data_IF_603179893458
#
_entry.id   IF_603179893458
#
_cell.length_a   1.000
_cell.length_b   1.000
_cell.length_c   1.000
_cell.angle_alpha   90.00
_cell.angle_beta   90.00
_cell.angle_gamma   90.00
#
_symmetry.space_group_name_H-M   'P 1'
#
loop_
_entity.id
_entity.type
_entity.pdbx_description
1 polymer ?
#
# COMPACT_ATOMS: atom_id res chain seq x y z
N UNK A 1 -11.85 29.19 -18.63
CA UNK A 1 -12.68 28.30 -17.62
C UNK A 1 -11.51 28.03 -16.22
N UNK A 2 -11.93 28.67 -15.35
CA UNK A 2 -10.76 27.69 -13.95
C UNK A 2 -11.41 27.04 -13.97
N UNK A 3 -10.14 25.72 -14.28
CA UNK A 3 -10.02 24.30 -14.00
C UNK A 3 -10.26 24.00 -12.57
N UNK A 4 -11.19 23.91 -11.55
CA UNK A 4 -10.80 23.63 -10.34
C UNK A 4 -10.02 22.65 -10.03
N UNK A 5 -8.69 22.65 -9.45
CA UNK A 5 -7.87 21.23 -9.17
C UNK A 5 -8.52 20.54 -7.98
N UNK A 6 -8.93 19.59 -7.90
CA UNK A 6 -9.80 18.36 -7.46
C UNK A 6 -8.82 18.46 -5.84
N UNK A 7 -9.58 18.27 -4.52
CA UNK A 7 -8.87 18.02 -3.38
C UNK A 7 -8.18 17.32 -3.09
N UNK A 8 -6.87 17.00 -3.03
CA UNK A 8 -6.13 15.75 -2.96
C UNK A 8 -4.44 16.33 -2.07
N UNK A 9 -4.92 15.40 -0.71
CA UNK A 9 -3.80 15.51 0.96
C UNK A 9 -2.26 15.73 0.34
N UNK A 10 -2.21 16.60 0.69
CA UNK A 10 -0.49 16.82 0.67
C UNK A 10 0.04 16.03 1.71
N UNK A 11 1.04 15.62 1.00
CA UNK A 11 2.43 14.58 1.62
C UNK A 11 3.37 14.85 2.90
N UNK A 12 2.91 14.03 3.90
CA UNK A 12 3.93 14.63 5.12
C UNK A 12 4.80 14.08 5.65
N UNK A 13 6.22 14.30 5.28
CA UNK A 13 7.66 13.56 5.17
C UNK A 13 7.69 13.36 6.85
N UNK A 14 7.25 14.25 8.04
CA UNK A 14 7.45 14.19 9.03
C UNK A 14 6.77 13.34 10.05
N UNK A 15 5.29 13.10 9.71
CA UNK A 15 4.55 12.43 10.15
C UNK A 15 4.65 11.03 10.90
N UNK A 16 5.23 10.33 9.94
CA UNK A 16 5.93 9.16 10.93
C UNK A 16 7.45 8.63 9.97
N UNK A 17 8.03 8.65 10.49
CA UNK A 17 10.08 8.19 10.29
C UNK A 17 9.79 6.99 9.57
N UNK A 18 9.65 5.98 10.01
CA UNK A 18 9.77 4.55 10.07
C UNK A 18 8.76 4.32 8.50
N UNK A 19 7.52 4.73 8.68
CA UNK A 19 6.36 4.76 7.62
C UNK A 19 6.79 5.15 6.14
N UNK A 20 7.29 6.74 6.38
CA UNK A 20 7.49 7.53 5.03
C UNK A 20 7.54 6.93 4.03
N UNK A 21 8.73 5.95 3.53
CA UNK A 21 8.79 5.39 2.14
C UNK A 21 7.94 4.79 1.91
N UNK A 22 6.79 4.08 3.14
CA UNK A 22 5.83 3.07 2.29
C UNK A 22 4.63 4.22 2.24
N UNK A 23 4.56 5.08 2.98
CA UNK A 23 3.08 6.64 2.59
C UNK A 23 3.40 6.99 1.12
N UNK A 24 4.73 7.31 1.32
CA UNK A 24 5.35 7.97 -0.08
C UNK A 24 4.64 6.79 -1.40
N UNK A 25 4.61 5.83 -1.76
CA UNK A 25 4.54 5.04 -2.97
C UNK A 25 3.38 4.54 -2.59
N UNK A 26 2.41 4.82 -1.73
CA UNK A 26 1.03 4.85 -1.70
C UNK A 26 0.50 6.28 -2.37
N UNK A 27 0.51 7.21 -1.70
CA UNK A 27 0.60 8.54 -2.13
C UNK A 27 1.00 8.94 -3.39
N UNK A 28 1.79 8.67 -3.85
CA UNK A 28 2.78 8.92 -5.56
C UNK A 28 1.40 7.85 -6.58
N UNK A 29 1.22 6.81 -6.16
CA UNK A 29 0.41 6.05 -6.58
C UNK A 29 -1.00 6.74 -7.40
N UNK A 30 -1.38 7.13 -5.79
CA UNK A 30 -3.01 7.79 -5.75
C UNK A 30 -2.91 8.89 -6.64
N UNK A 31 -1.27 10.08 -6.37
CA UNK A 31 -1.49 10.95 -7.57
C UNK A 31 -0.97 10.72 -8.91
N UNK A 32 -0.73 9.45 -9.36
CA UNK A 32 -0.67 9.40 -10.20
C UNK A 32 -2.37 8.90 -11.53
N UNK A 33 -2.57 8.26 -10.40
CA UNK A 33 -4.57 8.16 -10.97
C UNK A 33 -5.28 9.44 -10.82
N UNK A 34 -4.67 10.15 -10.04
CA UNK A 34 -5.53 11.91 -10.53
C UNK A 34 -4.84 12.31 -11.08
N UNK A 35 -3.57 12.68 -11.78
CA UNK A 35 -3.31 12.82 -13.23
C UNK A 35 -3.88 12.18 -14.50
N UNK A 36 -4.07 10.98 -14.45
CA UNK A 36 -4.77 9.79 -15.41
C UNK A 36 -6.05 10.75 -15.21
N UNK A 37 -6.48 10.31 -14.11
CA UNK A 37 -8.00 11.00 -14.25
C UNK A 37 -8.48 12.23 -14.29
N UNK A 38 -7.65 13.23 -14.39
CA UNK A 38 -7.77 14.33 -15.47
C UNK A 38 -7.13 14.65 -16.48
N UNK A 39 -7.06 13.66 -17.02
CA UNK A 39 -6.42 13.58 -18.02
C UNK A 39 -5.21 14.52 -19.03
N UNK A 40 -4.04 14.83 -17.94
CA UNK A 40 -3.05 15.07 -18.07
C UNK A 40 -1.67 14.69 -18.44
N UNK A 41 -2.01 15.14 -19.88
CA UNK A 41 -0.27 14.43 -20.81
C UNK A 41 0.93 15.09 -20.69
N UNK A 42 0.84 16.24 -20.30
CA UNK A 42 2.40 17.51 -20.35
C UNK A 42 2.89 16.83 -19.17
N UNK A 43 4.32 16.90 -19.67
CA UNK A 43 5.28 16.02 -18.54
C UNK A 43 5.34 17.59 -17.50
N UNK A 44 5.02 18.65 -18.08
CA UNK A 44 5.62 19.95 -17.62
C UNK A 44 4.36 20.50 -16.53
N UNK A 45 3.41 19.78 -16.61
CA UNK A 45 2.30 20.41 -15.82
C UNK A 45 2.38 18.82 -15.11
N UNK A 46 2.54 17.72 -14.99
CA UNK A 46 2.70 16.90 -14.66
C UNK A 46 3.43 16.89 -12.74
N UNK A 47 4.43 17.19 -13.31
CA UNK A 47 5.67 17.37 -12.49
C UNK A 47 5.45 18.92 -11.53
N UNK A 48 4.47 20.22 -12.15
CA UNK A 48 4.07 21.36 -11.26
C UNK A 48 2.96 21.03 -10.66
N UNK A 49 1.97 19.76 -10.89
CA UNK A 49 1.44 19.09 -9.61
C UNK A 49 1.38 18.21 -9.01
N UNK A 50 2.49 17.30 -9.47
CA UNK A 50 3.95 16.83 -8.38
C UNK A 50 4.28 17.42 -6.91
N UNK A 51 4.65 19.01 -7.30
CA UNK A 51 5.44 19.84 -6.45
C UNK A 51 4.10 20.75 -5.24
N UNK A 52 2.60 21.27 -6.72
CA UNK A 52 1.78 21.54 -5.82
C UNK A 52 1.33 20.87 -5.07
N UNK A 53 0.72 19.50 -5.51
CA UNK A 53 -0.40 18.39 -4.48
C UNK A 53 0.75 18.08 -3.61
N UNK A 54 1.78 17.51 -3.40
CA UNK A 54 2.85 17.25 -2.49
C UNK A 54 2.88 18.12 -1.42
N UNK A 55 2.88 19.65 -1.60
CA UNK A 55 2.59 20.45 -0.39
C UNK A 55 4.07 21.10 0.34
N UNK A 56 3.93 21.81 0.94
CA UNK A 56 5.01 22.51 1.67
C UNK A 56 6.52 21.99 2.07
N UNK A 57 6.24 20.53 2.63
CA UNK A 57 7.63 19.73 2.62
C UNK A 57 8.10 18.92 1.44
N UNK A 58 7.61 18.64 0.63
CA UNK A 58 8.05 18.29 -0.60
C UNK A 58 8.70 18.83 -1.18
N UNK A 59 7.66 20.77 -1.70
CA UNK A 59 8.32 21.93 -2.18
C UNK A 59 9.86 21.94 -1.44
N UNK A 60 9.98 22.21 0.06
CA UNK A 60 11.17 22.59 0.70
C UNK A 60 12.42 21.23 0.39
N UNK A 61 12.07 20.49 0.04
CA UNK A 61 13.13 18.79 -0.18
C UNK A 61 13.03 19.03 -1.68
N UNK A 62 12.38 19.29 -2.56
CA UNK A 62 12.40 19.85 -4.14
C UNK A 62 13.97 20.80 -4.89
N UNK A 63 13.49 21.78 -3.52
CA UNK A 63 14.22 23.20 -3.64
C UNK A 63 15.85 22.45 -3.43
N UNK A 64 15.74 21.70 -2.63
CA UNK A 64 17.15 21.26 -2.20
C UNK A 64 18.04 20.77 -2.98
N UNK A 65 17.35 20.12 -4.26
CA UNK A 65 17.94 19.06 -5.14
C UNK A 65 18.40 20.14 -6.72
N UNK A 66 19.38 19.66 -7.10
CA UNK A 66 20.02 20.11 -8.16
C UNK A 66 19.27 20.19 -9.30
N UNK A 67 19.33 21.43 -10.26
CA UNK A 67 18.65 21.69 -11.49
C UNK A 67 18.24 20.67 -12.28
N UNK A 68 19.87 19.79 -12.43
CA UNK A 68 19.16 18.35 -13.52
C UNK A 68 18.26 17.55 -12.69
N UNK A 69 18.19 17.32 -11.73
CA UNK A 69 17.59 16.33 -10.84
C UNK A 69 15.83 16.61 -10.89
N UNK A 70 15.73 17.87 -10.73
CA UNK A 70 14.55 18.89 -10.96
C UNK A 70 13.92 19.37 -12.12
N UNK A 71 14.76 19.05 -13.38
CA UNK A 71 14.45 19.22 -14.67
C UNK A 71 13.27 18.89 -15.60
N UNK A 72 13.08 17.62 -15.09
CA UNK A 72 11.83 16.60 -15.88
C UNK A 72 11.00 16.26 -15.07
N UNK A 73 9.79 15.98 -15.19
CA UNK A 73 9.43 15.22 -14.58
C UNK A 73 10.16 13.81 -13.44
N UNK A 74 10.54 13.34 -15.12
CA UNK A 74 11.22 11.56 -14.73
C UNK A 74 12.29 11.58 -13.98
N UNK A 75 13.48 12.28 -14.33
CA UNK A 75 14.36 12.93 -13.39
C UNK A 75 13.70 13.37 -11.54
N UNK A 76 12.80 14.28 -11.36
CA UNK A 76 12.17 14.99 -10.12
C UNK A 76 11.45 13.18 -9.41
N UNK A 77 10.92 12.72 -10.58
CA UNK A 77 10.15 11.39 -9.72
C UNK A 77 11.31 10.17 -9.17
N UNK A 78 12.51 10.26 -10.31
CA UNK A 78 13.68 9.41 -9.82
C UNK A 78 14.38 10.32 -8.37
N UNK A 79 14.34 11.16 -8.05
CA UNK A 79 15.25 11.49 -6.88
C UNK A 79 14.24 11.89 -5.40
N UNK A 80 13.17 12.06 -5.93
CA UNK A 80 12.03 11.67 -4.48
C UNK A 80 11.88 10.40 -4.59
N UNK A 81 11.97 9.47 -5.45
CA UNK A 81 11.65 7.82 -5.28
C UNK A 81 13.33 7.39 -4.49
N UNK A 82 14.20 8.09 -4.90
CA UNK A 82 15.68 8.03 -4.44
C UNK A 82 15.48 8.41 -2.87
N UNK A 83 14.63 9.47 -2.40
CA UNK A 83 14.99 10.11 -1.32
C UNK A 83 14.14 8.79 -0.13
N UNK A 84 13.21 8.44 -0.91
CA UNK A 84 12.13 7.83 0.32
C UNK A 84 11.93 6.49 0.26
N UNK A 85 13.12 5.84 -0.84
CA UNK A 85 12.92 4.35 -1.20
C UNK A 85 13.57 3.71 0.07
N UNK A 86 14.84 4.32 0.30
CA UNK A 86 15.95 3.83 1.37
C UNK A 86 15.17 3.33 3.67
N UNK A 87 13.99 4.30 3.17
CA UNK A 87 13.19 4.57 4.19
C UNK A 87 12.39 3.62 4.11
N UNK A 88 11.86 2.36 3.40
CA UNK A 88 11.18 1.05 3.24
C UNK A 88 12.18 -0.06 4.00
N UNK A 89 11.73 -0.47 4.89
CA UNK A 89 12.44 -1.53 6.13
C UNK A 89 11.25 -2.74 5.55
N UNK A 90 12.13 -3.15 5.15
CA UNK A 90 10.93 -4.97 4.28
C UNK A 90 10.79 -6.07 5.64
N UNK A 91 11.96 -5.57 6.47
CA UNK A 91 11.97 -6.74 7.85
C UNK A 91 11.05 -6.28 8.46
N UNK A 92 10.93 -4.52 8.72
CA UNK A 92 9.99 -4.02 9.43
C UNK A 92 8.25 -3.85 9.06
N UNK A 93 8.21 -4.47 8.07
CA UNK A 93 7.09 -4.77 7.47
C UNK A 93 6.79 -5.86 6.87
N UNK A 94 7.71 -6.91 7.43
CA UNK A 94 7.64 -8.34 7.34
C UNK A 94 7.04 -8.27 9.01
N UNK A 95 7.58 -7.96 10.06
CA UNK A 95 7.59 -7.74 11.70
C UNK A 95 6.01 -7.37 11.47
N UNK A 96 5.84 -6.39 11.16
CA UNK A 96 4.07 -5.74 11.06
C UNK A 96 2.97 -6.68 10.80
N UNK A 97 3.52 -7.35 9.35
CA UNK A 97 2.51 -7.98 9.06
C UNK A 97 2.20 -9.71 9.88
N UNK A 98 3.34 -10.26 10.72
CA UNK A 98 3.34 -11.05 11.56
C UNK A 98 2.16 -11.19 13.03
N UNK A 99 2.47 -9.60 13.14
CA UNK A 99 1.44 -8.97 13.77
C UNK A 99 -0.19 -8.88 13.69
N UNK A 100 -0.48 -8.91 12.26
CA UNK A 100 -2.23 -9.22 12.15
C UNK A 100 -2.78 -10.30 12.62
N UNK A 101 -4.08 -9.73 12.68
CA UNK A 101 -4.79 -10.88 13.00
C UNK A 101 -5.96 -10.49 12.33
N UNK A 102 -7.01 -11.42 12.37
CA UNK A 102 -8.44 -10.96 11.74
C UNK A 102 -8.97 -10.17 12.62
N UNK A 103 -9.86 -9.08 12.70
CA UNK A 103 -10.31 -8.03 13.83
C UNK A 103 -11.42 -8.27 13.71
N UNK A 104 -12.35 -7.86 14.81
CA UNK A 104 -13.79 -8.43 15.43
C UNK A 104 -14.68 -7.62 14.14
N UNK A 105 -15.54 -8.25 13.72
CA UNK A 105 -16.44 -8.38 12.43
C UNK A 105 -16.27 -7.82 11.30
N UNK A 106 -14.42 -8.31 11.15
CA UNK A 106 -13.77 -8.22 9.85
C UNK A 106 -14.23 -9.47 9.41
N UNK A 107 -14.82 -9.37 7.78
CA UNK A 107 -15.03 -10.86 7.01
C UNK A 107 -13.14 -11.34 6.39
N UNK A 108 -13.03 -12.94 6.31
CA UNK A 108 -12.16 -13.26 5.57
C UNK A 108 -11.18 -12.29 4.02
N UNK A 109 -12.55 -11.89 3.79
CA UNK A 109 -11.72 -11.14 2.30
C UNK A 109 -11.27 -9.65 2.86
N UNK A 110 -12.27 -9.15 3.84
CA UNK A 110 -10.97 -7.63 4.50
C UNK A 110 -10.05 -8.00 5.52
N UNK A 111 -9.86 -9.20 5.48
CA UNK A 111 -8.58 -9.53 6.33
C UNK A 111 -7.34 -9.94 5.65
N UNK A 112 -7.93 -10.46 4.63
CA UNK A 112 -7.05 -11.36 3.20
C UNK A 112 -6.59 -9.98 2.00
N UNK A 113 -7.25 -8.48 2.06
CA UNK A 113 -7.22 -7.67 1.49
C UNK A 113 -6.26 -6.79 2.13
N UNK A 114 -6.39 -6.51 3.46
CA UNK A 114 -5.37 -6.14 4.60
C UNK A 114 -3.68 -6.75 4.63
N UNK A 115 -3.76 -7.95 4.65
CA UNK A 115 -2.72 -8.91 4.71
C UNK A 115 -2.00 -8.62 2.97
N UNK A 116 -2.71 -8.82 1.77
CA UNK A 116 -1.95 -8.33 0.80
C UNK A 116 -1.46 -7.41 0.60
N UNK A 117 -2.30 -6.29 0.94
CA UNK A 117 -1.52 -4.53 1.52
C UNK A 117 -0.34 -4.88 1.81
N UNK A 118 0.10 -5.21 2.90
CA UNK A 118 0.85 -5.81 3.84
C UNK A 118 2.26 -6.20 3.23
N UNK A 119 1.90 -7.43 2.61
CA UNK A 119 2.71 -8.38 2.46
C UNK A 119 3.35 -7.54 0.74
N UNK A 120 2.64 -6.37 -0.03
CA UNK A 120 3.19 -6.21 -1.06
C UNK A 120 4.54 -4.47 -0.48
N UNK A 121 4.77 -4.63 0.71
CA UNK A 121 5.65 -3.73 1.43
C UNK A 121 7.52 -4.57 1.92
N UNK A 122 6.90 -5.99 1.80
CA UNK A 122 7.60 -6.93 2.66
C UNK A 122 8.95 -7.58 2.30
N UNK A 123 8.68 -7.14 0.61
CA UNK A 123 9.58 -7.71 -0.77
C UNK A 123 10.12 -9.58 -0.66
N UNK A 124 8.58 -9.76 -0.26
CA UNK A 124 8.61 -11.49 -0.27
C UNK A 124 9.10 -12.37 -1.70
N UNK A 125 9.58 -12.86 -1.77
CA UNK A 125 9.35 -14.07 -3.31
C UNK A 125 8.33 -14.33 -3.56
N UNK A 126 7.76 -15.02 -2.48
CA UNK A 126 6.30 -15.80 -2.53
C UNK A 126 5.28 -15.38 -2.05
N UNK A 127 4.56 -14.47 -2.11
CA UNK A 127 3.74 -13.17 -1.67
C UNK A 127 2.52 -14.00 -0.96
N UNK A 128 2.08 -14.91 -1.56
CA UNK A 128 0.48 -15.69 -1.40
C UNK A 128 1.22 -16.83 -0.41
N UNK A 129 2.40 -17.56 -1.07
CA UNK A 129 2.80 -18.64 0.43
C UNK A 129 2.87 -17.83 1.91
N UNK A 130 3.22 -16.59 1.81
CA UNK A 130 3.82 -15.62 3.16
C UNK A 130 1.83 -15.76 3.50
N UNK A 131 1.12 -14.96 2.39
CA UNK A 131 0.03 -14.60 2.89
C UNK A 131 -1.18 -15.30 3.55
N UNK A 132 -0.98 -16.90 3.12
CA UNK A 132 -1.63 -18.02 3.47
C UNK A 132 -0.62 -18.30 4.98
N UNK A 133 0.20 -18.28 5.33
CA UNK A 133 1.03 -18.38 6.39
C UNK A 133 0.13 -17.84 7.47
N UNK A 134 0.44 -16.59 7.34
CA UNK A 134 -0.30 -15.13 8.01
C UNK A 134 -2.03 -15.50 8.02
N UNK A 135 -2.60 -15.77 7.20
CA UNK A 135 -4.13 -15.74 7.50
C UNK A 135 -4.47 -17.51 8.06
N UNK A 136 -3.92 -18.25 8.23
CA UNK A 136 -3.92 -19.03 8.87
C UNK A 136 -3.68 -19.07 10.42
N UNK A 137 -2.68 -18.13 10.70
CA UNK A 137 -1.96 -17.77 12.13
C UNK A 137 -3.33 -17.02 12.54
N UNK A 138 -3.37 -16.22 11.98
CA UNK A 138 -4.44 -15.04 11.86
C UNK A 138 -6.00 -14.79 11.97
N UNK A 139 -6.65 -16.13 11.14
CA UNK A 139 -7.89 -16.06 11.35
C UNK A 139 -8.52 -16.50 12.15
N UNK A 140 -9.48 -16.05 12.39
CA UNK A 140 -10.22 -16.20 13.70
C UNK A 140 -11.22 -17.43 13.97
N UNK A 141 -11.44 -17.80 13.37
CA UNK A 141 -12.51 -19.73 13.38
C UNK A 141 -11.14 -20.71 13.13
N UNK A 142 -10.86 -21.48 14.47
CA UNK A 142 -9.89 -22.72 15.26
C UNK A 142 -10.55 -23.44 14.01
N UNK A 143 -11.24 -23.90 13.64
CA UNK A 143 -11.79 -25.03 12.77
C UNK A 143 -11.44 -24.76 11.52
N UNK A 144 -11.47 -23.60 10.77
CA UNK A 144 -10.82 -23.28 9.66
C UNK A 144 -9.49 -23.76 9.64
N UNK A 145 -8.68 -23.12 10.62
CA UNK A 145 -7.25 -23.08 10.85
C UNK A 145 -6.75 -24.55 11.11
N UNK A 146 -7.57 -25.40 11.74
CA UNK A 146 -7.35 -26.76 12.06
C UNK A 146 -7.91 -27.59 10.82
N UNK A 147 -8.23 -27.54 9.90
CA UNK A 147 -8.77 -27.98 8.54
C UNK A 147 -7.53 -27.55 7.12
N UNK A 148 -7.37 -26.00 7.39
CA UNK A 148 -5.84 -26.08 6.51
C UNK A 148 -4.89 -26.74 7.00
N UNK A 149 -4.40 -26.36 8.16
CA UNK A 149 -3.36 -27.27 8.74
C UNK A 149 -2.90 -29.15 7.98
N UNK A 150 -4.62 -29.39 8.54
CA UNK A 150 -4.47 -30.83 8.42
C UNK A 150 -4.67 -31.01 6.60
N UNK A 151 -5.40 -30.27 5.62
CA UNK A 151 -5.35 -30.79 4.24
C UNK A 151 -4.61 -29.94 3.51
N UNK A 152 -3.65 -28.86 3.84
CA UNK A 152 -2.82 -28.58 3.42
C UNK A 152 -3.25 -27.69 2.55
N UNK A 153 -4.38 -26.69 2.58
CA UNK A 153 -4.67 -25.94 1.48
C UNK A 153 -4.00 -24.51 1.66
N UNK A 154 -4.56 -24.67 0.15
CA UNK A 154 -3.92 -23.61 -1.04
C UNK A 154 -4.61 -22.48 -0.25
N UNK A 155 -3.97 -20.96 -0.49
CA UNK A 155 -4.31 -19.63 -0.19
C UNK A 155 -6.10 -19.61 -0.38
N UNK A 156 -6.21 -19.84 -2.08
CA UNK A 156 -7.73 -19.90 -2.55
C UNK A 156 -8.59 -20.75 -2.21
N UNK A 157 -8.34 -21.81 -1.49
CA UNK A 157 -9.17 -22.78 -1.31
C UNK A 157 -9.71 -22.18 0.45
N UNK A 158 -8.25 -22.18 0.88
CA UNK A 158 -8.98 -21.24 2.58
C UNK A 158 -9.40 -20.05 2.48
N UNK A 159 -9.79 -19.17 2.08
CA UNK A 159 -10.32 -18.35 1.37
C UNK A 159 -12.04 -18.41 1.06
N UNK A 160 -11.72 -19.47 -0.27
CA UNK A 160 -13.24 -20.07 -0.22
C UNK A 160 -13.91 -20.87 0.43
N UNK A 161 -12.99 -21.75 1.77
CA UNK A 161 -13.67 -22.32 2.90
C UNK A 161 -14.36 -21.59 3.43
N UNK A 162 -13.10 -20.11 4.05
CA UNK A 162 -13.77 -19.48 4.95
C UNK A 162 -14.94 -18.69 4.24
N UNK A 163 -15.32 -17.99 3.40
CA UNK A 163 -16.49 -17.59 2.90
C UNK A 163 -17.68 -18.45 3.39
N UNK A 164 -17.47 -19.65 2.59
CA UNK A 164 -18.51 -20.76 2.77
C UNK A 164 -18.58 -20.94 4.22
N UNK A 165 -18.28 -20.57 5.35
CA UNK A 165 -18.24 -21.15 6.74
C UNK A 165 -19.02 -19.54 7.07
N UNK A 166 -18.51 -18.48 6.94
CA UNK A 166 -19.17 -17.39 7.27
C UNK A 166 -20.93 -16.99 6.45
N UNK A 167 -20.50 -17.44 5.32
CA UNK A 167 -22.22 -17.22 4.23
C UNK A 167 -23.05 -18.48 5.55
N UNK A 168 -22.64 -19.56 6.05
CA UNK A 168 -23.80 -20.51 6.62
C UNK A 168 -24.00 -19.75 7.87
N UNK A 169 -22.77 -18.80 8.85
CA UNK A 169 -23.12 -18.67 9.94
C UNK A 169 -24.35 -17.30 10.29
N UNK A 170 -23.83 -16.49 8.65
CA UNK A 170 -25.30 -15.64 8.87
C UNK A 170 -26.40 -16.01 8.26
N UNK A 171 -26.86 -17.20 7.63
CA UNK A 171 -28.06 -18.02 7.81
C UNK A 171 -28.68 -18.54 8.59
N UNK A 172 -27.97 -18.88 9.62
CA UNK A 172 -28.24 -19.47 11.11
C UNK A 172 -28.61 -18.73 11.90
#
# INVERSE_FOLDING_TARGET
MASILPQFPPFKIREDEVSTGTRWKKWFAQFENLITGMDITSMARKKALLIHYGGDEIFDLVDTFSADKKETYDALRQELDRYFTPRVNPTYEAFKLRKMKQIPQENVDQFHVRLRTQAALCSFTDIDREILAQLIEGITSSKLRKKALRERLTLDQLITEARNEELTETQA
#
